data_IF_548356276398
#
_entry.id   IF_548356276398
#
_cell.length_a   1.000
_cell.length_b   1.000
_cell.length_c   1.000
_cell.angle_alpha   90.00
_cell.angle_beta   90.00
_cell.angle_gamma   90.00
#
_symmetry.space_group_name_H-M   'P 1'
#
loop_
_entity.id
_entity.type
_entity.pdbx_description
1 polymer ?
#
# COMPACT_ATOMS: atom_id res chain seq x y z
N UNK A 1 4.14 -7.12 -4.99
CA UNK A 1 4.15 -7.98 -3.64
C UNK A 1 3.63 -6.68 -2.68
N UNK A 2 3.40 -7.62 -1.57
CA UNK A 2 3.00 -6.74 -0.15
C UNK A 2 4.40 -6.76 1.26
N UNK A 3 5.14 -5.82 1.75
CA UNK A 3 6.32 -6.22 2.81
C UNK A 3 5.36 -5.96 4.02
N UNK A 4 5.50 -6.58 4.81
CA UNK A 4 5.37 -6.48 6.17
C UNK A 4 5.85 -7.02 7.40
N UNK A 5 6.12 -6.63 8.54
CA UNK A 5 6.23 -7.03 9.81
C UNK A 5 5.63 -7.38 10.39
N UNK A 6 5.04 -9.01 10.66
CA UNK A 6 4.21 -9.39 11.10
C UNK A 6 3.78 -9.53 12.48
N UNK A 7 4.61 -9.30 13.67
CA UNK A 7 4.75 -8.70 14.86
C UNK A 7 4.33 -7.67 15.34
N UNK A 8 4.44 -6.69 14.24
CA UNK A 8 3.83 -5.23 14.18
C UNK A 8 2.75 -4.83 13.51
N UNK A 9 2.49 -5.61 12.56
CA UNK A 9 1.15 -5.24 11.80
C UNK A 9 -0.32 -6.39 12.06
N UNK A 10 -0.01 -7.28 12.61
CA UNK A 10 -0.84 -7.97 13.25
C UNK A 10 -1.71 -7.67 14.45
N UNK A 11 -3.01 -7.12 14.74
CA UNK A 11 -2.84 -6.31 16.29
C UNK A 11 -2.71 -8.02 17.20
N UNK A 12 -2.65 -7.33 18.75
CA UNK A 12 -2.10 -8.22 19.67
C UNK A 12 -3.26 -9.11 19.81
N UNK A 13 -4.87 -9.04 19.71
CA UNK A 13 -6.13 -9.57 19.94
C UNK A 13 -6.29 -10.43 18.86
N UNK A 14 -5.34 -10.35 17.67
CA UNK A 14 -5.32 -11.07 16.72
C UNK A 14 -3.91 -12.70 16.60
N UNK A 15 -2.90 -12.05 17.40
CA UNK A 15 -2.20 -12.88 17.03
C UNK A 15 -1.94 -14.58 17.46
N UNK A 16 -2.96 -14.85 18.70
CA UNK A 16 -3.28 -15.98 19.08
C UNK A 16 -4.24 -17.08 18.28
N UNK A 17 -5.10 -15.80 17.70
CA UNK A 17 -6.28 -16.90 17.03
C UNK A 17 -5.88 -18.03 16.55
N UNK A 18 -6.71 -18.99 16.08
CA UNK A 18 -6.36 -20.29 15.55
C UNK A 18 -6.26 -19.99 13.75
N UNK A 19 -5.71 -20.29 13.10
CA UNK A 19 -6.21 -20.46 11.79
C UNK A 19 -5.52 -21.73 11.07
N UNK A 20 -5.83 -21.94 9.85
CA UNK A 20 -6.01 -23.65 9.15
C UNK A 20 -4.90 -23.20 8.53
N UNK A 21 -3.87 -23.80 7.56
CA UNK A 21 -3.22 -23.25 6.57
C UNK A 21 -2.92 -24.64 6.04
N UNK A 22 -2.54 -25.22 4.83
CA UNK A 22 -2.37 -26.46 4.04
C UNK A 22 -2.55 -27.70 4.99
N UNK A 23 -3.59 -27.76 5.66
CA UNK A 23 -4.18 -28.62 6.40
C UNK A 23 -3.35 -28.97 7.80
N UNK A 24 -2.58 -27.83 8.56
CA UNK A 24 -1.71 -27.70 9.80
C UNK A 24 -2.67 -26.11 10.62
N UNK A 25 -3.12 -26.91 11.81
CA UNK A 25 -3.64 -25.59 13.11
C UNK A 25 -2.43 -24.99 13.53
N UNK A 26 -2.25 -23.41 13.73
CA UNK A 26 -1.47 -22.76 13.99
C UNK A 26 -2.04 -21.22 14.42
N UNK A 27 -1.12 -20.21 15.04
CA UNK A 27 -1.92 -19.34 15.22
C UNK A 27 -2.20 -18.30 14.31
N UNK A 28 -2.80 -16.87 13.98
CA UNK A 28 -2.42 -16.36 13.14
C UNK A 28 -1.34 -15.37 12.72
N UNK A 29 -0.69 -15.48 13.93
CA UNK A 29 1.03 -14.98 14.01
C UNK A 29 1.51 -15.39 12.97
N UNK A 30 1.78 -16.95 13.48
CA UNK A 30 2.61 -18.20 12.87
C UNK A 30 2.26 -18.14 11.00
N UNK A 31 0.99 -17.96 11.11
CA UNK A 31 0.59 -18.48 9.89
C UNK A 31 0.88 -17.09 8.64
N UNK A 32 1.03 -15.83 9.33
CA UNK A 32 1.59 -14.43 9.21
C UNK A 32 3.20 -14.77 8.47
N UNK A 33 3.59 -15.31 9.05
CA UNK A 33 5.04 -15.77 9.72
C UNK A 33 5.97 -16.33 8.45
N UNK A 34 4.86 -17.43 8.29
CA UNK A 34 4.98 -18.58 7.25
C UNK A 34 4.77 -18.24 5.92
N UNK A 35 3.92 -16.84 5.75
CA UNK A 35 3.52 -16.56 4.20
C UNK A 35 4.33 -15.22 3.91
N UNK A 36 5.26 -14.61 4.91
CA UNK A 36 5.73 -13.21 4.34
C UNK A 36 7.24 -13.80 4.16
N UNK A 37 7.69 -12.99 2.59
CA UNK A 37 8.73 -13.26 2.02
C UNK A 37 10.12 -12.55 3.10
N UNK A 38 11.21 -13.41 3.37
CA UNK A 38 12.53 -12.84 3.35
C UNK A 38 13.18 -11.64 2.58
N UNK A 39 14.42 -11.50 2.63
CA UNK A 39 15.63 -10.96 2.07
C UNK A 39 15.88 -11.58 0.80
N UNK A 40 15.71 -13.19 1.41
CA UNK A 40 16.67 -14.26 0.04
C UNK A 40 15.44 -14.03 -0.84
N UNK A 41 14.01 -14.10 -0.84
CA UNK A 41 12.93 -14.30 -1.66
C UNK A 41 12.76 -13.08 -2.72
N UNK A 42 12.83 -11.56 -1.86
CA UNK A 42 12.92 -10.22 -2.86
C UNK A 42 14.54 -10.44 -3.50
N UNK A 43 15.17 -10.73 -3.12
CA UNK A 43 16.65 -10.82 -4.27
C UNK A 43 16.28 -11.65 -5.10
N UNK A 44 15.64 -12.69 -5.02
CA UNK A 44 15.56 -13.49 -6.16
C UNK A 44 14.37 -13.10 -6.78
N UNK A 45 13.25 -12.73 -6.37
CA UNK A 45 12.37 -11.43 -7.21
C UNK A 45 13.00 -10.07 -8.01
N UNK A 46 13.95 -9.54 -7.49
CA UNK A 46 14.56 -8.58 -7.70
C UNK A 46 15.54 -8.51 -9.13
N UNK A 47 16.39 -10.14 -8.79
CA UNK A 47 17.12 -11.01 -10.07
C UNK A 47 16.39 -11.16 -11.02
N UNK A 48 15.27 -11.73 -10.88
CA UNK A 48 14.07 -12.32 -11.86
C UNK A 48 13.52 -11.54 -13.08
N UNK A 49 12.32 -10.93 -12.25
CA UNK A 49 12.06 -9.50 -12.96
C UNK A 49 13.34 -8.44 -13.83
N UNK A 50 14.30 -8.28 -13.34
CA UNK A 50 15.37 -7.76 -13.92
C UNK A 50 15.54 -8.54 -15.33
N UNK A 51 16.17 -9.78 -15.10
CA UNK A 51 16.18 -10.79 -16.15
C UNK A 51 15.06 -10.45 -17.28
N UNK A 52 13.88 -10.74 -16.73
CA UNK A 52 12.94 -10.53 -17.70
C UNK A 52 12.21 -9.20 -18.53
N UNK A 53 13.10 -8.23 -17.43
CA UNK A 53 12.88 -7.26 -18.49
C UNK A 53 11.50 -6.36 -17.68
N UNK A 54 10.85 -6.98 -16.73
CA UNK A 54 9.42 -6.33 -16.09
C UNK A 54 9.95 -5.67 -14.47
N UNK A 55 9.38 -4.81 -14.49
CA UNK A 55 9.18 -3.42 -13.43
C UNK A 55 8.85 -4.23 -12.23
N UNK A 56 8.62 -4.45 -10.86
CA UNK A 56 8.09 -5.13 -10.02
C UNK A 56 8.18 -3.74 -8.46
N UNK A 57 6.80 -3.69 -7.85
CA UNK A 57 6.74 -3.40 -6.83
C UNK A 57 6.36 -3.56 -5.51
N UNK A 58 6.05 -3.22 -4.51
CA UNK A 58 5.90 -4.08 -3.05
C UNK A 58 5.14 -2.94 -2.40
N UNK A 59 4.08 -3.12 -1.60
CA UNK A 59 2.97 -2.01 -0.92
C UNK A 59 3.83 -2.58 1.13
N UNK A 60 5.04 -1.53 0.97
CA UNK A 60 5.07 -1.63 3.04
C UNK A 60 3.38 -1.38 3.86
N UNK A 61 3.54 -1.94 4.96
CA UNK A 61 2.70 -1.89 5.93
C UNK A 61 3.24 -1.23 7.10
N UNK A 62 4.35 -1.30 7.41
CA UNK A 62 4.96 -0.66 8.60
C UNK A 62 6.60 0.15 8.08
N UNK A 63 6.92 0.99 8.74
CA UNK A 63 8.02 1.39 8.95
C UNK A 63 9.42 1.19 8.57
N UNK A 64 9.92 -0.83 8.90
CA UNK A 64 10.68 -1.50 9.08
C UNK A 64 10.14 -2.26 7.58
N UNK A 65 9.18 -2.19 6.93
CA UNK A 65 9.05 -2.50 5.70
C UNK A 65 9.56 -1.73 4.75
N UNK A 66 9.04 -0.26 5.11
CA UNK A 66 9.91 1.16 4.20
C UNK A 66 11.28 1.00 3.88
N UNK A 67 11.74 0.58 5.12
CA UNK A 67 13.72 0.39 5.22
C UNK A 67 13.82 -0.67 4.28
N UNK A 68 13.28 -2.10 4.54
CA UNK A 68 13.38 -3.00 3.58
C UNK A 68 13.56 -2.82 2.03
N UNK A 69 12.43 -2.04 2.10
CA UNK A 69 12.04 -2.07 0.46
C UNK A 69 12.88 -0.94 0.01
N UNK A 70 13.46 0.08 0.69
CA UNK A 70 14.12 1.13 0.21
C UNK A 70 15.77 0.60 -0.55
N UNK A 71 16.18 -0.75 0.22
CA UNK A 71 17.24 -1.77 -0.53
C UNK A 71 17.09 -1.85 -2.20
N UNK A 72 15.77 -1.65 -2.69
CA UNK A 72 15.58 -2.11 -4.43
C UNK A 72 15.29 -0.76 -4.93
N UNK A 73 15.73 -0.99 -6.08
CA UNK A 73 15.16 0.01 -6.75
C UNK A 73 14.01 0.07 -7.31
N UNK A 74 12.95 0.49 -6.47
CA UNK A 74 11.39 0.29 -7.15
C UNK A 74 10.73 1.23 -7.49
N UNK A 75 10.12 1.52 -8.63
CA UNK A 75 9.86 2.50 -9.46
C UNK A 75 8.85 3.05 -9.16
N UNK A 76 8.16 2.39 -8.05
CA UNK A 76 6.85 3.41 -7.18
C UNK A 76 6.64 1.97 -5.89
N UNK A 77 6.19 2.83 -5.34
CA UNK A 77 5.32 1.92 -4.18
C UNK A 77 3.93 2.06 -3.85
N UNK A 78 3.14 1.19 -3.34
CA UNK A 78 1.49 1.47 -3.56
C UNK A 78 0.92 1.39 -2.17
N UNK A 79 0.71 2.10 -1.54
CA UNK A 79 -0.12 2.02 0.21
C UNK A 79 -1.54 1.55 -0.06
N UNK A 80 -1.56 0.23 0.92
CA UNK A 80 -3.02 -0.21 0.94
C UNK A 80 -3.62 0.94 1.31
N UNK A 81 -5.27 1.14 1.20
CA UNK A 81 -6.27 2.11 1.58
C UNK A 81 -6.32 1.75 3.47
N UNK A 82 -5.63 0.81 4.12
CA UNK A 82 -5.70 0.52 5.38
C UNK A 82 -4.75 1.44 6.27
N UNK A 83 -3.61 2.00 5.39
CA UNK A 83 -2.62 2.91 5.24
C UNK A 83 -3.00 4.91 4.98
N UNK A 84 -3.70 4.69 5.40
CA UNK A 84 -4.05 6.36 4.37
C UNK A 84 -3.80 7.46 5.60
N UNK A 85 -4.38 7.01 7.03
CA UNK A 85 -4.44 7.39 8.27
C UNK A 85 -2.65 7.63 8.65
N UNK A 86 -1.75 6.86 8.25
CA UNK A 86 -0.85 6.69 8.75
C UNK A 86 0.59 7.71 8.12
N UNK A 87 0.56 8.56 8.80
CA UNK A 87 1.25 10.06 8.20
C UNK A 87 2.43 9.82 8.03
N UNK A 88 3.25 9.03 9.59
CA UNK A 88 4.77 8.47 9.39
C UNK A 88 5.10 7.79 8.31
N UNK A 89 4.18 7.01 8.08
CA UNK A 89 4.70 5.86 6.96
C UNK A 89 4.35 6.42 5.36
N UNK A 90 3.31 7.05 5.51
CA UNK A 90 3.23 8.05 3.83
C UNK A 90 4.33 9.33 3.76
N UNK A 91 4.86 9.84 4.50
CA UNK A 91 6.16 10.41 4.85
C UNK A 91 7.41 10.08 4.29
N UNK A 92 7.20 9.04 4.81
CA UNK A 92 8.85 7.66 4.98
C UNK A 92 8.45 7.14 3.59
N UNK A 93 7.45 6.93 2.56
CA UNK A 93 7.62 6.34 1.68
C UNK A 93 7.85 7.42 0.57
N UNK A 94 7.30 8.94 0.60
CA UNK A 94 7.65 10.29 -0.19
C UNK A 94 9.00 10.45 -0.23
N UNK A 95 9.85 10.42 1.14
CA UNK A 95 10.87 10.45 0.89
C UNK A 95 11.77 9.87 0.52
N UNK A 96 11.84 8.59 0.31
CA UNK A 96 12.84 7.17 0.15
C UNK A 96 12.33 6.69 -1.21
N UNK A 97 10.83 7.00 -1.77
CA UNK A 97 10.72 6.55 -2.88
C UNK A 97 10.51 7.25 -4.21
N UNK A 98 10.72 7.09 -5.27
CA UNK A 98 10.77 7.99 -6.30
C UNK A 98 9.35 8.51 -6.75
N UNK A 99 8.04 7.62 -6.42
CA UNK A 99 6.57 7.79 -6.64
C UNK A 99 5.94 6.80 -5.91
N UNK A 100 5.22 7.87 -5.56
CA UNK A 100 4.05 7.09 -4.00
C UNK A 100 2.70 6.73 -4.85
N UNK A 101 2.08 6.09 -4.77
CA UNK A 101 0.41 5.73 -4.99
C UNK A 101 -0.37 4.88 -4.15
N UNK A 102 -1.23 5.01 -3.42
CA UNK A 102 -2.12 4.97 -2.44
C UNK A 102 -3.54 4.89 -2.48
N UNK A 103 -4.49 4.52 -2.30
CA UNK A 103 -5.65 4.29 -1.90
C UNK A 103 -6.45 4.80 -1.11
N UNK A 104 -7.86 5.37 -0.96
CA UNK A 104 -8.29 6.09 -0.25
C UNK A 104 -9.83 5.00 0.26
N UNK A 105 -9.63 3.90 0.04
CA UNK A 105 -10.99 2.84 0.54
C UNK A 105 -11.17 3.07 1.86
N UNK A 106 -12.20 2.52 2.55
CA UNK A 106 -12.51 3.10 3.95
C UNK A 106 -11.83 3.94 4.57
N UNK A 107 -11.40 5.21 3.71
CA UNK A 107 -11.51 6.58 4.46
C UNK A 107 -12.52 7.75 4.29
N UNK A 108 -13.10 8.75 5.17
CA UNK A 108 -13.81 9.82 5.00
C UNK A 108 -13.06 10.26 4.50
N UNK A 109 -13.89 12.00 3.48
CA UNK A 109 -13.11 12.93 2.78
C UNK A 109 -11.89 13.72 3.57
N UNK A 110 -12.56 14.00 5.11
CA UNK A 110 -11.67 14.61 5.60
C UNK A 110 -9.99 13.67 6.10
N UNK A 111 -10.49 12.58 6.44
CA UNK A 111 -9.36 11.80 6.58
C UNK A 111 -8.86 11.66 4.86
N UNK A 112 -9.25 11.90 4.14
CA UNK A 112 -8.28 11.98 2.12
C UNK A 112 -7.58 13.39 2.55
N UNK A 113 -8.50 14.37 2.75
CA UNK A 113 -7.66 15.84 2.99
C UNK A 113 -6.68 15.96 4.03
N UNK A 114 -6.55 15.21 4.97
CA UNK A 114 -5.44 15.28 5.79
C UNK A 114 -4.63 14.73 5.04
N UNK A 115 -4.31 13.49 4.74
CA UNK A 115 -3.71 13.01 3.87
C UNK A 115 -2.77 13.77 2.64
N UNK A 116 -3.90 14.26 1.76
CA UNK A 116 -3.06 15.01 0.52
C UNK A 116 -2.42 16.54 1.35
N UNK A 117 -3.06 17.08 2.55
CA UNK A 117 -2.13 17.77 2.97
C UNK A 117 -0.71 17.44 3.44
N UNK A 118 -0.46 16.74 4.09
CA UNK A 118 0.71 15.78 4.72
C UNK A 118 1.63 15.74 3.54
N UNK A 119 1.55 15.14 2.48
CA UNK A 119 1.80 13.86 1.15
C UNK A 119 2.21 15.48 0.52
N UNK A 120 1.30 16.86 0.29
CA UNK A 120 2.24 17.73 -0.67
C UNK A 120 3.13 18.64 0.49
N UNK A 121 3.33 18.93 2.04
CA UNK A 121 4.16 18.90 2.75
C UNK A 121 5.58 18.25 2.50
N UNK A 122 4.96 17.04 3.09
CA UNK A 122 6.54 15.73 2.07
C UNK A 122 7.10 15.95 0.81
N UNK A 123 6.11 16.03 0.12
CA UNK A 123 6.48 16.49 -1.63
C UNK A 123 7.39 17.55 -1.34
N UNK A 124 7.11 18.64 -1.31
CA UNK A 124 7.77 19.94 -0.80
C UNK A 124 8.91 20.01 -0.04
N UNK A 125 8.90 19.32 1.14
CA UNK A 125 10.09 19.11 2.04
C UNK A 125 11.24 18.66 1.26
N UNK A 126 10.73 17.31 0.47
CA UNK A 126 11.71 16.17 0.31
C UNK A 126 12.21 16.31 -1.44
N UNK A 127 11.87 17.71 -2.05
CA UNK A 127 11.41 18.22 -3.31
C UNK A 127 11.04 16.96 -4.72
N UNK A 128 10.17 15.98 -4.17
CA UNK A 128 9.70 15.44 -5.43
C UNK A 128 9.10 15.51 -6.08
N UNK A 129 9.64 15.40 -7.34
CA UNK A 129 9.12 16.35 -8.78
C UNK A 129 7.50 14.98 -9.30
N UNK A 130 7.75 14.05 -9.45
CA UNK A 130 7.45 13.37 -9.39
C UNK A 130 5.29 13.55 -9.02
N UNK A 131 4.03 13.20 -9.86
CA UNK A 131 3.19 13.32 -9.14
C UNK A 131 2.66 12.26 -8.54
N UNK A 132 2.28 12.26 -7.30
CA UNK A 132 1.26 11.19 -5.88
C UNK A 132 0.02 10.92 -6.73
N UNK A 133 0.42 9.65 -6.70
CA UNK A 133 -0.74 8.68 -7.04
C UNK A 133 -1.77 8.87 -6.43
N UNK A 134 -2.98 8.61 -6.56
CA UNK A 134 -4.51 9.04 -5.81
C UNK A 134 -5.68 7.95 -6.50
N UNK A 135 -5.85 6.91 -5.78
CA UNK A 135 -6.82 5.67 -6.43
C UNK A 135 -8.20 6.00 -5.57
N UNK A 136 -9.07 6.04 -6.42
CA UNK A 136 -10.68 5.88 -5.67
C UNK A 136 -10.67 4.53 -5.59
N UNK A 137 -11.07 3.51 -4.24
CA UNK A 137 -11.10 1.94 -3.78
C UNK A 137 -12.16 2.20 -3.15
N UNK A 138 -13.26 0.79 -3.09
CA UNK A 138 -14.33 0.45 -2.97
C UNK A 138 -13.39 -0.96 -1.84
N UNK A 139 -12.86 -0.94 -0.90
CA UNK A 139 -12.06 -1.88 0.09
C UNK A 139 -13.09 -3.45 0.20
N UNK A 140 -14.42 -3.55 -0.36
CA UNK A 140 -15.07 -4.92 -0.11
C UNK A 140 -14.43 -6.13 -0.93
N UNK A 141 -14.04 -7.11 -0.39
CA UNK A 141 -13.74 -8.00 -1.61
C UNK A 141 -14.70 -9.10 -1.59
N UNK A 142 -15.47 -9.41 -2.69
CA UNK A 142 -15.51 -8.36 -4.00
C UNK A 142 -16.73 -7.43 -3.84
N UNK A 143 -16.30 -6.48 -4.51
CA UNK A 143 -16.65 -5.02 -4.31
C UNK A 143 -18.44 -5.33 -5.24
N UNK A 144 -19.21 -5.21 -4.30
CA UNK A 144 -20.26 -4.88 -5.30
C UNK A 144 -20.51 -3.76 -5.96
N UNK A 145 -21.34 -4.46 -7.44
CA UNK A 145 -21.02 -3.09 -8.89
C UNK A 145 -21.84 -2.45 -8.74
N UNK A 146 -22.77 -2.04 -7.54
CA UNK A 146 -23.86 -0.88 -7.30
C UNK A 146 -23.01 -0.28 -6.15
N UNK A 147 -22.17 -0.79 -5.44
CA UNK A 147 -21.48 0.02 -4.33
C UNK A 147 -19.71 0.32 -5.34
N UNK A 148 -19.55 0.97 -6.12
CA UNK A 148 -18.54 1.08 -6.58
C UNK A 148 -18.17 2.63 -6.26
N UNK A 149 -19.22 3.27 -6.74
CA UNK A 149 -19.38 4.81 -6.81
C UNK A 149 -18.15 5.75 -7.64
N UNK A 150 -18.11 5.01 -8.83
CA UNK A 150 -17.31 5.48 -10.14
C UNK A 150 -16.91 7.24 -9.87
N UNK A 151 -17.81 7.12 -9.52
CA UNK A 151 -18.47 9.14 -9.80
C UNK A 151 -17.22 9.71 -9.31
N UNK A 152 -16.55 8.90 -7.84
CA UNK A 152 -15.98 10.26 -7.18
C UNK A 152 -14.62 10.03 -7.49
N UNK A 153 -14.38 9.56 -8.55
CA UNK A 153 -12.86 9.51 -9.89
C UNK A 153 -13.21 10.77 -9.89
N UNK A 154 -14.48 11.53 -10.39
CA UNK A 154 -14.13 12.68 -11.00
C UNK A 154 -14.24 14.30 -9.67
N UNK A 155 -15.03 13.69 -8.87
CA UNK A 155 -14.74 14.27 -7.63
C UNK A 155 -13.18 14.47 -7.02
N UNK A 156 -12.59 13.27 -7.04
CA UNK A 156 -11.47 13.66 -6.58
C UNK A 156 -10.21 13.98 -7.31
N UNK A 157 -10.33 14.08 -8.76
CA UNK A 157 -9.85 14.82 -10.09
C UNK A 157 -10.10 16.39 -10.17
N UNK A 158 -11.42 16.79 -9.47
CA UNK A 158 -12.10 18.45 -9.24
C UNK A 158 -11.06 18.98 -7.93
N UNK A 159 -11.12 17.85 -7.19
CA UNK A 159 -10.38 18.45 -5.88
C UNK A 159 -9.31 18.46 -5.74
N UNK A 160 -8.23 17.48 -6.31
CA UNK A 160 -7.02 17.44 -6.04
C UNK A 160 -6.31 17.46 -7.47
N UNK A 161 -6.35 18.21 -8.22
CA UNK A 161 -6.14 18.51 -9.54
C UNK A 161 -4.20 18.30 -9.63
N UNK A 162 -3.66 18.52 -8.52
CA UNK A 162 -2.31 18.13 -8.33
C UNK A 162 -2.07 16.79 -8.05
N UNK A 163 -2.87 16.10 -8.07
CA UNK A 163 -2.73 14.42 -8.34
C UNK A 163 -2.98 13.84 -8.91
N UNK A 164 -2.06 12.92 -9.31
CA UNK A 164 -3.25 11.61 -10.43
C UNK A 164 -3.92 10.89 -10.23
N UNK A 165 -5.36 11.18 -10.23
CA UNK A 165 -6.48 10.61 -9.80
C UNK A 165 -6.65 9.14 -10.74
N UNK A 166 -6.70 8.18 -9.92
CA UNK A 166 -6.77 6.61 -10.45
C UNK A 166 -7.97 5.72 -10.13
N UNK A 167 -8.19 4.48 -10.49
CA UNK A 167 -8.96 3.10 -9.45
C UNK A 167 -8.14 2.75 -9.28
N UNK A 168 -8.61 1.52 -8.35
CA UNK A 168 -7.94 0.59 -7.56
C UNK A 168 -9.49 -0.32 -6.97
N UNK A 169 -10.11 -1.54 -8.43
CA UNK A 169 -11.17 -2.29 -8.09
C UNK A 169 -11.04 -3.46 -7.77
N UNK A 170 -12.06 -3.77 -6.90
CA UNK A 170 -12.09 -5.32 -6.42
C UNK A 170 -13.19 -6.02 -7.00
N UNK A 171 -14.28 -5.47 -7.54
CA UNK A 171 -15.25 -6.39 -8.64
C UNK A 171 -14.45 -7.16 -8.91
N UNK A 172 -15.60 -8.43 -9.35
CA UNK A 172 -15.61 -9.52 -10.15
C UNK A 172 -16.30 -9.03 -11.47
N UNK A 173 -15.45 -9.08 -12.85
CA UNK A 173 -15.98 -8.90 -13.68
C UNK A 173 -16.81 -10.33 -14.95
#
# INVERSE_FOLDING_TARGET
FQKRNPHKAVPEEQKSKPRSWQGEMMTYLEYKLKTEFGKEEYDEIDRYCKQQGIAWSASPWDMDSVEFLAQYDLPFVKLPSAMLTNEELLTACVEKFPRVIFSTGMSTEEEIDQAVDNLRVAKDVFNKKEPIGLLHCNSTYPAPIDELNLSAITTLQAKYPDFEIGYSGHEMT
#
